data_IF_238219753471
#
_entry.id   IF_238219753471
#
_cell.length_a   1.000
_cell.length_b   1.000
_cell.length_c   1.000
_cell.angle_alpha   90.00
_cell.angle_beta   90.00
_cell.angle_gamma   90.00
#
_symmetry.space_group_name_H-M   'P 1'
#
loop_
_entity.id
_entity.type
_entity.pdbx_description
1 polymer ?
#
# COMPACT_ATOMS: atom_id res chain seq x y z
N UNK A 1 -3.95 -11.98 2.17
CA UNK A 1 -3.65 -11.96 2.73
C UNK A 1 -4.17 -12.13 3.33
N UNK A 2 -4.24 -11.97 3.08
CA UNK A 2 -4.34 -11.55 4.83
C UNK A 2 -4.66 -12.38 5.64
N UNK A 3 -5.07 -12.46 5.52
CA UNK A 3 -5.26 -12.76 6.89
C UNK A 3 -5.77 -13.08 7.33
N UNK A 4 -6.91 -13.22 7.35
CA UNK A 4 -7.65 -13.52 8.54
C UNK A 4 -8.12 -14.03 8.62
N UNK A 5 -7.85 -14.35 9.07
CA UNK A 5 -8.97 -14.45 9.75
C UNK A 5 -8.95 -14.33 10.50
N UNK A 6 -9.71 -14.15 10.33
CA UNK A 6 -10.56 -13.99 11.30
C UNK A 6 -11.47 -13.25 11.54
N UNK A 7 -11.70 -13.23 11.55
CA UNK A 7 -11.86 -12.72 12.24
C UNK A 7 -11.83 -11.77 12.46
N UNK A 8 -11.89 -11.54 12.48
CA UNK A 8 -12.35 -10.71 12.87
C UNK A 8 -12.70 -9.44 12.91
N UNK A 9 -12.49 -9.00 12.38
CA UNK A 9 -12.44 -8.52 12.84
C UNK A 9 -12.78 -7.30 13.16
N UNK A 10 -12.67 -7.05 12.99
CA UNK A 10 -12.73 -6.60 13.65
C UNK A 10 -12.81 -5.57 13.92
N UNK A 11 -12.72 -5.81 14.14
CA UNK A 11 -12.65 -4.26 14.54
C UNK A 11 -12.37 -3.82 14.90
N UNK A 12 -12.45 -3.53 14.85
CA UNK A 12 -11.93 -3.10 15.89
C UNK A 12 -11.89 -1.63 15.97
N UNK A 13 -11.68 -1.75 16.33
CA UNK A 13 -11.18 -1.05 16.33
C UNK A 13 -11.07 -0.31 16.54
N UNK A 14 -11.88 -0.14 16.10
CA UNK A 14 -11.36 -0.11 16.97
C UNK A 14 -10.49 0.84 18.37
N UNK A 15 -10.32 1.04 18.66
CA UNK A 15 -9.85 0.88 19.11
C UNK A 15 -8.68 -0.17 19.88
N UNK A 16 -7.86 -0.42 19.77
CA UNK A 16 -6.93 -0.77 19.98
C UNK A 16 -5.94 -0.66 20.87
N UNK A 17 -5.61 -1.81 21.82
CA UNK A 17 -4.66 -1.33 22.85
C UNK A 17 -3.46 -1.32 22.46
N UNK A 18 -2.52 -0.60 22.52
CA UNK A 18 -1.43 -0.19 21.97
C UNK A 18 -0.21 -0.99 22.43
N UNK A 19 0.13 -1.75 21.72
CA UNK A 19 1.22 -2.74 21.66
C UNK A 19 0.65 -4.16 21.22
N UNK A 20 -0.81 -4.29 21.04
CA UNK A 20 -0.76 -5.57 20.57
C UNK A 20 -1.50 -5.73 19.37
N UNK A 21 -0.98 -5.92 19.07
CA UNK A 21 -1.20 -6.66 17.22
C UNK A 21 -0.80 -8.44 16.69
N UNK A 22 -1.72 -7.99 16.11
CA UNK A 22 -1.41 -9.74 15.55
C UNK A 22 -1.29 -9.45 13.78
N UNK A 23 -1.02 -8.69 13.53
CA UNK A 23 -0.21 -8.49 12.10
C UNK A 23 -1.79 -7.94 11.03
N UNK A 24 -2.85 -7.71 11.62
CA UNK A 24 -3.91 -7.50 11.17
C UNK A 24 -4.53 -6.36 11.41
N UNK A 25 -4.03 -6.22 13.05
CA UNK A 25 -4.16 -4.80 13.86
C UNK A 25 -2.96 -4.12 13.85
N UNK A 26 -1.96 -4.02 13.47
CA UNK A 26 -0.61 -3.21 13.94
C UNK A 26 -0.77 -1.99 13.31
N UNK A 27 -0.23 -1.06 13.78
CA UNK A 27 -0.41 0.59 14.35
C UNK A 27 0.12 0.96 12.95
N UNK A 28 1.03 0.21 11.75
CA UNK A 28 1.53 0.77 10.43
C UNK A 28 0.57 0.64 9.68
N UNK A 29 -0.26 -0.25 9.74
CA UNK A 29 -1.77 -0.89 8.87
C UNK A 29 -2.94 0.38 8.93
N UNK A 30 -2.60 1.05 10.50
CA UNK A 30 -4.11 2.02 10.66
C UNK A 30 -4.10 3.17 9.39
N UNK A 31 -5.46 3.37 8.68
CA UNK A 31 -5.34 4.74 7.92
C UNK A 31 -5.80 5.78 8.97
N UNK A 32 -5.15 6.64 7.99
CA UNK A 32 -5.32 7.83 8.98
C UNK A 32 -6.58 8.38 8.96
N UNK A 33 -7.23 9.15 10.33
CA UNK A 33 -8.31 9.72 10.23
C UNK A 33 -8.70 10.72 8.92
N UNK A 34 -9.94 10.44 8.73
CA UNK A 34 -10.73 11.00 7.29
C UNK A 34 -10.33 10.54 5.82
N UNK A 35 -9.53 10.05 6.21
CA UNK A 35 -9.06 9.26 4.44
C UNK A 35 -10.22 8.86 4.17
N UNK A 36 -10.06 9.37 2.45
CA UNK A 36 -11.33 8.81 1.58
C UNK A 36 -10.82 8.52 0.11
N UNK A 37 -9.26 9.21 -0.26
CA UNK A 37 -8.96 8.89 -1.54
C UNK A 37 -7.76 8.28 -1.52
N UNK A 38 -7.30 7.81 -2.83
CA UNK A 38 -5.64 7.44 -2.58
C UNK A 38 -4.60 7.98 -1.99
N UNK A 39 -4.96 9.29 -2.89
CA UNK A 39 -4.04 10.27 -2.27
C UNK A 39 -4.04 10.36 -1.01
N UNK A 40 -4.96 10.66 -0.20
CA UNK A 40 -4.45 10.63 1.26
C UNK A 40 -3.63 9.42 1.62
N UNK A 41 -4.12 8.31 1.36
CA UNK A 41 -2.86 7.28 1.52
C UNK A 41 -1.61 7.64 1.63
N UNK A 42 -1.44 8.35 0.06
CA UNK A 42 -0.04 7.98 -0.41
C UNK A 42 0.89 9.25 0.02
N UNK A 43 -0.04 10.29 0.52
CA UNK A 43 0.57 11.57 0.73
C UNK A 43 0.70 11.36 2.78
N UNK A 44 0.07 10.29 3.41
CA UNK A 44 0.29 9.93 4.69
C UNK A 44 1.62 9.24 4.97
N UNK A 45 1.64 8.39 4.09
CA UNK A 45 3.42 7.54 3.97
C UNK A 45 4.38 8.27 3.34
N UNK A 46 3.86 9.50 2.61
CA UNK A 46 5.04 10.09 2.22
C UNK A 46 5.94 9.35 0.93
N UNK A 47 5.04 8.51 -0.26
CA UNK A 47 5.64 7.86 -1.12
C UNK A 47 5.81 8.66 -1.73
N UNK A 48 6.93 8.16 -2.44
CA UNK A 48 7.69 9.23 -3.82
C UNK A 48 6.79 8.37 -5.12
N UNK A 49 7.21 9.33 -6.14
CA UNK A 49 6.56 9.05 -7.21
C UNK A 49 6.75 7.36 -7.52
N UNK A 50 7.28 7.02 -7.29
CA UNK A 50 7.77 5.07 -7.93
C UNK A 50 6.78 4.44 -7.27
N UNK A 51 6.07 4.77 -5.77
CA UNK A 51 5.66 3.99 -4.86
C UNK A 51 3.89 4.73 -5.00
N UNK A 52 3.93 5.65 -4.92
CA UNK A 52 2.72 6.09 -5.67
C UNK A 52 1.98 5.53 -6.84
N UNK A 53 2.68 5.57 -7.95
CA UNK A 53 2.23 4.47 -9.22
C UNK A 53 2.01 3.37 -8.95
N UNK A 54 2.93 2.94 -8.10
CA UNK A 54 2.59 1.47 -8.19
C UNK A 54 1.23 0.91 -7.35
N UNK A 55 1.21 1.88 -6.27
CA UNK A 55 0.43 1.55 -4.94
C UNK A 55 -1.02 1.91 -6.35
N UNK A 56 -1.10 2.91 -6.84
CA UNK A 56 -2.51 3.22 -7.77
C UNK A 56 -2.72 1.90 -8.67
N UNK A 57 -1.67 1.78 -9.03
CA UNK A 57 -1.55 0.49 -10.11
C UNK A 57 -2.47 -0.79 -9.50
N UNK A 58 -1.64 -0.67 -8.32
CA UNK A 58 -2.48 -2.43 -7.51
C UNK A 58 -3.68 -2.23 -7.40
N UNK A 59 -3.82 -0.89 -6.81
CA UNK A 59 -5.62 -0.72 -6.29
C UNK A 59 -6.54 -1.08 -7.60
N UNK A 60 -6.04 0.04 -9.22
CA UNK A 60 -7.15 -0.20 -9.99
C UNK A 60 -7.19 -1.55 -10.46
N UNK A 61 -6.11 -2.56 -10.10
CA UNK A 61 -5.69 -3.82 -11.45
C UNK A 61 -6.23 -3.85 -12.33
N UNK A 62 -6.31 -3.79 -13.19
CA UNK A 62 -7.18 -4.21 -14.53
C UNK A 62 -8.24 -3.45 -14.55
N UNK A 63 -8.66 -2.27 -13.86
CA UNK A 63 -9.90 -1.59 -13.62
C UNK A 63 -10.50 -0.55 -14.81
N UNK A 64 -9.09 -0.04 -15.34
CA UNK A 64 -9.23 1.03 -16.14
C UNK A 64 -9.09 0.33 -17.45
N UNK A 65 -10.60 1.46 -18.19
CA UNK A 65 -10.62 0.90 -19.47
C UNK A 65 -9.48 0.67 -20.35
N UNK A 66 -8.36 1.77 -20.27
CA UNK A 66 -7.41 1.58 -20.61
C UNK A 66 -6.03 1.04 -20.34
N UNK A 67 -5.93 0.24 -19.23
CA UNK A 67 -5.42 -0.46 -18.84
C UNK A 67 -5.50 -2.08 -18.10
N UNK A 68 -5.31 -3.15 -19.12
CA UNK A 68 -5.67 -4.39 -18.56
C UNK A 68 -4.92 -4.83 -17.27
N UNK A 69 -4.62 -6.06 -17.21
CA UNK A 69 -3.96 -6.48 -15.79
C UNK A 69 -2.43 -6.12 -16.12
N UNK A 70 -2.50 -7.40 -17.41
CA UNK A 70 -0.85 -7.21 -17.57
C UNK A 70 -0.11 -5.76 -17.82
N UNK A 71 -0.97 -4.57 -18.79
CA UNK A 71 0.08 -3.73 -18.67
C UNK A 71 -0.54 -2.98 -16.64
N UNK A 72 -0.71 -3.35 -16.09
CA UNK A 72 -0.54 -2.42 -15.22
C UNK A 72 0.29 -3.68 -13.95
N UNK A 73 0.22 -4.52 -13.93
CA UNK A 73 1.84 -5.68 -13.74
C UNK A 73 3.10 -5.13 -14.09
N UNK A 74 2.95 -4.91 -15.64
CA UNK A 74 4.53 -4.22 -16.20
C UNK A 74 4.76 -3.08 -15.74
N UNK A 75 3.51 -1.78 -15.04
CA UNK A 75 3.80 -1.28 -14.71
C UNK A 75 4.46 -0.85 -13.27
N UNK A 76 4.07 -2.05 -12.16
CA UNK A 76 4.48 -2.09 -10.92
C UNK A 76 5.82 -2.68 -11.44
N UNK A 77 6.35 -3.04 -12.51
CA UNK A 77 7.61 -3.84 -12.12
C UNK A 77 8.45 -3.12 -12.88
N UNK A 78 8.45 -1.79 -13.46
CA UNK A 78 8.88 -0.89 -14.31
C UNK A 78 9.33 0.21 -12.99
N UNK A 79 8.37 0.44 -12.14
CA UNK A 79 8.59 1.82 -10.73
C UNK A 79 9.45 0.65 -9.51
N UNK A 80 9.19 -0.25 -10.05
CA UNK A 80 9.62 -1.04 -8.56
C UNK A 80 11.34 -1.23 -8.92
N UNK A 81 11.48 -1.50 -9.97
CA UNK A 81 12.98 -1.63 -10.47
C UNK A 81 13.30 -0.54 -10.14
N UNK A 82 12.92 0.87 -10.86
CA UNK A 82 13.30 2.01 -10.50
C UNK A 82 13.36 2.83 -9.17
N UNK A 83 12.68 2.05 -8.70
CA UNK A 83 12.91 2.37 -6.80
C UNK A 83 13.70 1.45 -6.15
N UNK A 84 14.00 0.61 -6.72
CA UNK A 84 15.45 -0.31 -6.33
C UNK A 84 16.47 0.39 -6.49
N UNK A 85 16.50 0.77 -7.91
CA UNK A 85 17.78 1.56 -8.45
C UNK A 85 18.03 2.88 -7.86
N UNK A 86 17.11 3.46 -7.36
CA UNK A 86 17.07 4.78 -6.45
C UNK A 86 18.10 4.15 -5.20
N UNK A 87 17.63 3.39 -4.71
CA UNK A 87 17.63 2.77 -3.21
C UNK A 87 18.91 2.38 -3.30
N UNK A 88 19.85 1.83 -4.42
CA UNK A 88 21.01 1.37 -4.51
C UNK A 88 22.10 2.61 -4.54
N UNK A 89 21.40 3.53 -5.55
CA UNK A 89 22.94 4.57 -5.94
C UNK A 89 22.61 5.33 -4.34
N UNK A 90 21.34 5.36 -3.72
CA UNK A 90 21.70 6.02 -2.11
C UNK A 90 22.58 5.26 -1.38
N UNK A 91 23.34 4.29 -2.10
CA UNK A 91 24.14 3.05 -0.47
C UNK A 91 22.73 2.32 0.16
N UNK A 92 21.81 2.12 -0.07
CA UNK A 92 20.91 1.99 0.85
C UNK A 92 21.06 0.35 0.43
N UNK A 93 21.30 -0.08 0.20
CA UNK A 93 22.44 -1.39 0.18
C UNK A 93 21.56 -2.09 -0.58
#
# INVERSE_FOLDING_TARGET
MFEKSGSKVVTVKAIKPAGTSDGSTASYYELPSGASQLQDLISHRNMNAQLGEIFRACYRYGLASHSDQLRDAKKIKFYIEAEIARLQKLGGV
#
